data_IF_362881972127
#
_entry.id   IF_362881972127
#
_cell.length_a   1.000
_cell.length_b   1.000
_cell.length_c   1.000
_cell.angle_alpha   90.00
_cell.angle_beta   90.00
_cell.angle_gamma   90.00
#
_symmetry.space_group_name_H-M   'P 1'
#
loop_
_entity.id
_entity.type
_entity.pdbx_description
1 polymer ?
#
# COMPACT_ATOMS: atom_id res chain seq x y z
N UNK A 1 -12.82 10.71 20.23
CA UNK A 1 -11.53 9.68 20.58
C UNK A 1 -10.77 9.88 19.63
N UNK A 2 -9.61 10.20 19.78
CA UNK A 2 -8.85 10.51 18.71
C UNK A 2 -7.64 9.57 18.51
N UNK A 3 -7.56 9.17 17.44
CA UNK A 3 -6.79 8.06 16.10
C UNK A 3 -5.59 8.71 16.31
N UNK A 4 -4.49 7.93 17.04
CA UNK A 4 -2.90 8.09 17.46
C UNK A 4 -1.93 7.94 15.77
N UNK A 5 -1.18 8.50 15.04
CA UNK A 5 -0.67 8.32 13.79
C UNK A 5 0.51 7.74 14.11
N UNK A 6 0.49 6.35 13.71
CA UNK A 6 1.67 4.96 14.00
C UNK A 6 2.56 6.29 13.00
N UNK A 7 2.46 6.42 11.34
CA UNK A 7 3.34 7.28 10.56
C UNK A 7 2.83 7.90 9.46
N UNK A 8 3.80 8.61 9.41
CA UNK A 8 3.18 9.33 8.09
C UNK A 8 4.45 9.58 7.03
N UNK A 9 4.01 9.15 5.93
CA UNK A 9 4.86 9.01 4.94
C UNK A 9 4.62 9.38 3.37
N UNK A 10 5.87 9.05 2.54
CA UNK A 10 5.16 9.77 1.40
C UNK A 10 5.83 8.35 0.18
N UNK A 11 4.42 8.16 -0.56
CA UNK A 11 4.59 7.12 -1.84
C UNK A 11 5.19 7.63 -2.92
N UNK A 12 5.79 6.97 -3.51
CA UNK A 12 6.53 7.15 -4.80
C UNK A 12 5.83 8.74 -5.58
N UNK A 13 5.04 8.66 -5.48
CA UNK A 13 3.65 9.91 -6.40
C UNK A 13 3.78 10.96 -5.45
N UNK A 14 4.73 11.25 -4.88
CA UNK A 14 4.65 12.44 -3.53
C UNK A 14 3.28 12.34 -2.86
N UNK A 15 2.63 11.21 -2.68
CA UNK A 15 1.49 11.44 -1.58
C UNK A 15 1.73 11.29 -0.19
N UNK A 16 0.79 11.84 0.61
CA UNK A 16 0.95 11.59 1.97
C UNK A 16 0.40 10.42 2.51
N UNK A 17 1.16 9.29 2.83
CA UNK A 17 0.08 8.43 3.37
C UNK A 17 0.45 8.10 4.89
N UNK A 18 -1.10 8.03 6.06
CA UNK A 18 -1.24 8.27 6.83
C UNK A 18 -1.71 7.18 7.67
N UNK A 19 -0.99 6.52 8.55
CA UNK A 19 -1.34 4.97 9.17
C UNK A 19 -1.47 5.05 10.41
N UNK A 20 -3.33 4.81 11.29
CA UNK A 20 -3.54 5.19 12.26
C UNK A 20 -3.48 3.70 13.24
N UNK A 21 -3.25 3.47 14.71
CA UNK A 21 -3.48 2.61 15.31
C UNK A 21 -4.77 1.99 15.52
N UNK A 22 -5.65 2.11 15.20
CA UNK A 22 -7.27 1.70 15.30
C UNK A 22 -6.90 0.92 13.97
N UNK A 23 -6.28 1.64 13.11
CA UNK A 23 -6.61 0.68 11.79
C UNK A 23 -5.59 -0.65 11.95
N UNK A 24 -4.60 -0.57 12.92
CA UNK A 24 -3.63 -1.33 13.02
C UNK A 24 -3.85 -2.37 13.97
N UNK A 25 -5.23 -2.43 14.95
CA UNK A 25 -5.88 -3.23 15.34
C UNK A 25 -6.88 -4.24 14.86
N UNK A 26 -7.69 -3.14 13.79
CA UNK A 26 -8.58 -3.85 13.22
C UNK A 26 -7.90 -4.63 11.85
N UNK A 27 -6.50 -4.46 11.58
CA UNK A 27 -5.59 -5.16 10.63
C UNK A 27 -5.64 -6.65 11.77
N UNK A 28 -4.91 -6.25 12.47
CA UNK A 28 -4.22 -7.51 13.71
C UNK A 28 -5.49 -8.55 13.56
N UNK A 29 -6.68 -8.09 13.75
CA UNK A 29 -7.52 -8.62 14.47
C UNK A 29 -7.89 -9.53 13.09
N UNK A 30 -8.42 -8.99 11.99
CA UNK A 30 -8.67 -10.10 10.85
C UNK A 30 -7.50 -10.67 9.96
N UNK A 31 -6.36 -10.55 10.44
CA UNK A 31 -5.37 -10.92 9.66
C UNK A 31 -3.96 -10.93 10.77
N UNK A 32 -4.04 -11.70 11.68
CA UNK A 32 -2.96 -12.23 12.67
C UNK A 32 -1.82 -12.42 12.57
N UNK A 33 -1.66 -13.09 10.82
CA UNK A 33 -0.59 -13.58 10.42
C UNK A 33 0.34 -12.60 10.01
N UNK A 34 -0.20 -11.23 10.23
CA UNK A 34 0.82 -9.94 9.79
C UNK A 34 1.11 -9.78 11.11
N UNK A 35 2.10 -9.49 11.82
CA UNK A 35 2.70 -9.46 13.40
C UNK A 35 3.38 -7.97 13.19
N UNK A 36 3.80 -7.08 12.20
CA UNK A 36 4.43 -6.32 12.30
C UNK A 36 3.71 -5.15 10.89
N UNK A 37 3.71 -3.91 11.57
CA UNK A 37 3.64 -2.99 10.26
C UNK A 37 4.29 -2.28 9.46
N UNK A 38 5.81 -2.60 9.66
CA UNK A 38 7.10 -2.53 8.89
C UNK A 38 6.73 -2.66 7.51
N UNK A 39 5.75 -4.39 7.12
CA UNK A 39 5.36 -4.07 5.53
C UNK A 39 4.74 -3.47 5.36
N UNK A 40 3.61 -3.00 5.89
CA UNK A 40 2.91 -1.93 5.32
C UNK A 40 3.43 -0.58 4.94
N UNK A 41 4.46 -0.12 6.24
CA UNK A 41 5.02 1.25 5.45
C UNK A 41 5.79 0.69 4.44
N UNK A 42 6.72 -0.25 4.30
CA UNK A 42 7.68 -0.80 3.15
C UNK A 42 6.43 -0.41 1.88
N UNK A 43 5.74 -1.67 2.15
CA UNK A 43 5.16 -1.31 0.69
C UNK A 43 4.45 0.04 0.13
N UNK A 44 4.39 0.88 0.85
CA UNK A 44 3.60 1.88 0.55
C UNK A 44 4.97 3.13 -0.13
N UNK A 45 5.85 2.59 0.71
CA UNK A 45 7.04 3.69 -0.08
C UNK A 45 7.67 2.91 -0.86
N UNK A 46 7.66 1.32 -0.93
CA UNK A 46 8.09 1.26 -2.19
C UNK A 46 7.60 -0.34 -3.09
N UNK A 47 6.28 0.39 -3.45
CA UNK A 47 5.23 -0.51 -3.90
C UNK A 47 6.06 -1.21 -5.14
N UNK A 48 5.47 -2.67 -5.81
CA UNK A 48 6.12 -2.83 -7.28
C UNK A 48 5.08 -2.03 -8.31
N UNK A 49 3.49 -2.47 -7.78
CA UNK A 49 2.71 -1.50 -8.36
C UNK A 49 1.75 -0.79 -7.48
N UNK A 50 1.11 0.55 -8.19
CA UNK A 50 0.19 1.43 -6.96
C UNK A 50 -0.89 1.25 -8.46
N UNK A 51 -2.33 0.51 -7.70
CA UNK A 51 -3.47 0.52 -8.75
C UNK A 51 -4.81 1.53 -8.39
N UNK A 52 -5.11 1.83 -9.20
CA UNK A 52 -6.19 2.93 -8.75
C UNK A 52 -7.64 1.51 -8.77
N UNK A 53 -8.79 1.70 -7.75
CA UNK A 53 -9.69 0.81 -7.52
C UNK A 53 -10.91 1.59 -8.51
N UNK A 54 -11.43 1.10 -9.11
CA UNK A 54 -12.33 1.63 -10.03
C UNK A 54 -13.45 2.38 -9.28
N UNK A 55 -13.97 1.08 -7.95
CA UNK A 55 -15.50 1.30 -7.53
C UNK A 55 -15.28 2.66 -6.49
N UNK A 56 -14.16 2.97 -6.04
CA UNK A 56 -14.34 4.16 -5.02
C UNK A 56 -12.90 5.32 -5.10
N UNK A 57 -12.56 6.19 -3.92
CA UNK A 57 -11.69 6.73 -4.12
C UNK A 57 -10.23 5.80 -3.03
N UNK A 58 -9.74 5.44 -3.45
CA UNK A 58 -9.17 3.94 -3.54
C UNK A 58 -8.05 3.49 -4.18
N UNK A 59 -6.69 3.45 -3.72
CA UNK A 59 -5.57 3.63 -4.20
C UNK A 59 -4.85 1.92 -3.41
N UNK A 60 -4.55 0.91 -4.26
CA UNK A 60 -4.05 0.09 -3.67
C UNK A 60 -2.51 0.26 -3.94
N UNK A 61 -1.51 0.01 -2.93
CA UNK A 61 -0.10 -0.26 -2.60
C UNK A 61 0.46 -1.81 -2.96
N UNK A 62 0.65 -2.51 -3.70
CA UNK A 62 1.42 -3.98 -4.08
C UNK A 62 2.58 -4.14 -4.10
N UNK A 63 3.16 -5.29 -3.10
CA UNK A 63 4.42 -5.77 -2.95
C UNK A 63 4.07 -7.04 -3.27
N UNK A 64 4.98 -7.00 -4.61
CA UNK A 64 5.15 -8.86 -5.14
C UNK A 64 5.68 -9.28 -3.80
N UNK A 65 5.38 -10.34 -3.13
CA UNK A 65 5.88 -11.20 -2.10
C UNK A 65 6.29 -12.74 -2.85
N UNK A 66 7.03 -13.24 -2.02
CA UNK A 66 7.27 -15.00 -2.45
C UNK A 66 5.83 -15.66 -2.70
N UNK A 67 6.28 -16.95 -3.31
CA UNK A 67 5.17 -17.92 -3.16
C UNK A 67 3.63 -17.67 -3.98
N UNK A 68 4.20 -16.81 -5.02
CA UNK A 68 2.97 -15.86 -5.37
C UNK A 68 2.24 -15.54 -4.66
N UNK A 69 2.02 -14.96 -3.61
CA UNK A 69 1.19 -13.78 -2.95
C UNK A 69 1.30 -12.26 -3.25
N UNK A 70 0.60 -11.63 -3.05
CA UNK A 70 0.79 -10.04 -3.36
C UNK A 70 0.40 -9.80 -2.03
N UNK A 71 1.11 -8.79 -1.22
CA UNK A 71 0.86 -8.31 -0.22
C UNK A 71 0.20 -6.87 -0.48
N UNK A 72 -0.81 -6.61 0.06
CA UNK A 72 -1.78 -5.39 -0.75
C UNK A 72 -2.27 -4.47 0.35
N UNK A 73 -1.96 -3.09 0.48
CA UNK A 73 -2.17 -2.28 1.71
C UNK A 73 -3.21 -0.97 0.87
N UNK A 74 -4.48 -1.74 1.03
CA UNK A 74 -5.75 -0.37 0.86
C UNK A 74 -5.50 0.51 1.55
N UNK A 75 -6.01 1.74 0.81
CA UNK A 75 -6.09 3.30 1.44
C UNK A 75 -7.21 4.24 0.24
N UNK A 76 -7.72 5.00 1.23
CA UNK A 76 -8.50 5.64 0.55
C UNK A 76 -7.78 7.10 0.61
N UNK A 77 -8.14 7.50 -0.57
CA UNK A 77 -7.34 8.87 -1.10
C UNK A 77 -8.31 10.11 -1.00
N UNK A 78 -8.41 11.36 -0.50
CA UNK A 78 -8.70 12.55 -0.18
C UNK A 78 -7.66 13.38 -1.60
N UNK A 79 -8.76 13.39 -2.86
CA UNK A 79 -7.99 13.85 -3.98
C UNK A 79 -7.99 15.54 -3.52
N UNK A 80 -8.28 15.90 -3.32
CA UNK A 80 -7.83 17.47 -2.94
C UNK A 80 -6.80 17.72 -2.28
N UNK A 81 -6.57 17.01 -1.37
CA UNK A 81 -5.64 17.16 -0.17
C UNK A 81 -4.00 16.24 -1.09
N UNK A 82 -4.69 15.43 -1.68
CA UNK A 82 -3.56 14.36 -2.29
C UNK A 82 -3.14 14.07 -1.24
N UNK A 83 -3.92 13.17 -0.12
CA UNK A 83 -3.36 12.72 0.82
C UNK A 83 -4.14 10.90 1.01
N UNK A 84 -3.31 9.98 1.45
CA UNK A 84 -4.09 9.04 1.42
C UNK A 84 -4.08 8.80 3.05
N UNK A 85 -4.77 7.56 3.60
CA UNK A 85 -5.38 7.37 4.40
C UNK A 85 -5.09 5.61 4.78
N UNK A 86 -4.63 4.71 5.06
CA UNK A 86 -4.34 3.62 5.01
C UNK A 86 -5.78 2.81 5.59
N UNK A 87 -6.33 2.03 5.11
CA UNK A 87 -7.73 1.70 5.60
C UNK A 87 -8.01 -0.44 5.72
N UNK A 88 -6.96 -1.21 4.95
CA UNK A 88 -6.76 -2.45 5.17
C UNK A 88 -5.28 -2.90 4.55
N UNK A 89 -4.65 -3.63 4.87
CA UNK A 89 -3.60 -4.63 4.60
C UNK A 89 -3.88 -6.01 4.75
N UNK A 90 -3.50 -6.91 3.28
CA UNK A 90 -3.46 -8.25 3.74
C UNK A 90 -2.47 -8.80 2.57
N UNK A 91 -2.46 -10.01 2.74
CA UNK A 91 -1.95 -11.11 1.81
C UNK A 91 -3.16 -12.03 0.81
N UNK A 92 -2.35 -11.98 -0.28
CA UNK A 92 -3.93 -12.41 -1.13
C UNK A 92 -3.00 -13.13 -2.46
N UNK A 93 -3.72 -14.33 -3.16
CA UNK A 93 -2.69 -14.88 -4.12
C UNK A 93 -3.48 -13.97 -5.50
N UNK A 94 -3.94 -13.66 -5.68
CA UNK A 94 -5.02 -12.56 -6.84
C UNK A 94 -4.05 -10.76 -6.86
N UNK A 95 -4.00 -10.23 -7.74
CA UNK A 95 -3.86 -9.02 -8.19
C UNK A 95 -5.62 -8.32 -7.99
N UNK A 96 -5.47 -7.44 -7.44
CA UNK A 96 -6.84 -6.22 -6.65
C UNK A 96 -7.07 -5.84 -9.05
N UNK A 97 -8.22 -5.38 -9.20
CA UNK A 97 -8.91 -4.82 -10.07
C UNK A 97 -8.41 -3.29 -9.97
N UNK A 98 -8.17 -3.03 -11.27
CA UNK A 98 -7.78 -1.52 -10.42
C UNK A 98 -6.92 -1.10 -12.07
N UNK A 99 -6.43 0.23 -12.30
CA UNK A 99 -5.81 0.81 -12.69
C UNK A 99 -4.41 1.14 -12.75
N UNK A 100 -3.58 0.75 -13.25
CA UNK A 100 -2.07 0.87 -13.23
C UNK A 100 -1.87 2.21 -13.12
N UNK A 101 -1.42 2.94 -11.97
CA UNK A 101 -0.95 4.10 -12.09
C UNK A 101 0.14 4.56 -11.92
N UNK A 102 1.02 3.49 -11.86
CA UNK A 102 2.10 3.75 -11.02
C UNK A 102 2.99 2.30 -10.72
N UNK A 103 3.96 2.29 -11.51
CA UNK A 103 4.90 0.69 -11.62
C UNK A 103 6.29 1.24 -11.23
N UNK A 104 6.74 0.06 -10.46
CA UNK A 104 8.14 0.18 -10.05
C UNK A 104 8.65 -0.01 -11.58
N UNK A 105 10.30 0.74 -11.40
CA UNK A 105 11.36 0.66 -12.88
C UNK A 105 12.12 -0.09 -12.33
N UNK A 106 12.50 -1.11 -13.28
CA UNK A 106 13.22 -2.29 -12.65
C UNK A 106 14.95 -2.00 -13.19
N UNK A 107 14.44 -1.70 -14.15
CA UNK A 107 16.28 -1.29 -14.52
C UNK A 107 16.76 -0.48 -13.95
N UNK A 108 16.53 0.09 -14.10
CA UNK A 108 17.35 0.98 -13.43
C UNK A 108 18.28 0.64 -13.25
N UNK A 109 18.84 -0.05 -12.37
CA UNK A 109 19.82 -0.61 -12.63
C UNK A 109 20.60 -1.27 -13.13
N UNK A 110 19.99 -1.86 -14.48
CA UNK A 110 20.26 -3.04 -14.35
C UNK A 110 20.22 -3.07 -15.97
N UNK A 111 20.83 -2.78 -16.66
CA UNK A 111 21.27 -2.45 -17.12
C UNK A 111 21.15 -3.31 -18.02
N UNK A 112 20.66 -3.45 -18.98
CA UNK A 112 20.80 -4.26 -19.92
C UNK A 112 21.69 -4.25 -20.50
N UNK A 113 21.97 -4.55 -20.63
CA UNK A 113 22.38 -5.26 -21.32
C UNK A 113 23.10 -4.87 -22.45
N UNK A 114 22.71 -5.07 -22.12
CA UNK A 114 22.87 -4.44 -23.46
C UNK A 114 23.41 -5.07 -23.86
#
# INVERSE_FOLDING_TARGET
MSRKVIFKITDPQGRSVTFHDDTWKHIRSGHPDITTYTRIKTTVMRPHFILRSPLRNSLIYIDCGQLNLYFNVFTKIDEALNECTVSTAYLTPYIQEGDVIWRQTQQKGRKPRK
#
